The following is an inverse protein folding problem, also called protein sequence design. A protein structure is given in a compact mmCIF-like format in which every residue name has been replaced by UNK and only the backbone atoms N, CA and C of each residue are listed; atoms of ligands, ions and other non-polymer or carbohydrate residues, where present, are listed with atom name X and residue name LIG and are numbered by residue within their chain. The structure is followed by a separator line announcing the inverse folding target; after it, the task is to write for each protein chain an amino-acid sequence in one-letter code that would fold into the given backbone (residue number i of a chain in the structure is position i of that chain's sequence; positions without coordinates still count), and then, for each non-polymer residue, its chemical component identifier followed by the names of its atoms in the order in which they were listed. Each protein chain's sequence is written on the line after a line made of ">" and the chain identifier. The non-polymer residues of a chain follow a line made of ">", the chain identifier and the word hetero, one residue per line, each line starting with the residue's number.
data_IF_381394384809
#
_entry.id   IF_381394384809
#
_cell.length_a   1.000
_cell.length_b   1.000
_cell.length_c   1.000
_cell.angle_alpha   90.00
_cell.angle_beta   90.00
_cell.angle_gamma   90.00
#
_symmetry.space_group_name_H-M   'P 1'
#
loop_
_entity.id
_entity.type
_entity.pdbx_description
1 polymer ?
#
# COMPACT_ATOMS: atom_id res chain seq x y z
N UNK A 1 38.65 -0.74 -2.28
CA UNK A 1 38.01 -0.54 -0.66
C UNK A 1 36.54 0.43 -1.44
N UNK A 2 36.86 1.19 -1.77
CA UNK A 2 35.55 3.12 -2.27
C UNK A 2 34.78 1.89 -3.12
N UNK A 3 35.03 1.57 -4.08
CA UNK A 3 33.78 1.08 -4.71
C UNK A 3 33.07 -0.40 -4.26
N UNK A 4 33.72 -0.99 -3.51
CA UNK A 4 32.53 -1.92 -2.71
C UNK A 4 32.27 -1.39 -1.36
N UNK A 5 32.43 -0.37 -1.04
CA UNK A 5 31.94 0.37 -0.21
C UNK A 5 30.45 1.16 -0.85
N UNK A 6 30.32 1.94 -1.75
CA UNK A 6 29.13 1.96 -2.54
C UNK A 6 28.57 0.81 -3.03
N UNK A 7 28.94 -0.28 -3.60
CA UNK A 7 27.80 -1.12 -3.97
C UNK A 7 27.49 -1.32 -2.66
N UNK A 8 27.60 -2.02 -1.66
CA UNK A 8 27.09 -1.94 -0.38
C UNK A 8 25.95 -1.14 0.36
N UNK A 9 26.06 0.22 0.21
CA UNK A 9 25.52 1.40 0.52
C UNK A 9 24.38 1.23 -0.49
N UNK A 10 24.39 1.31 -2.04
CA UNK A 10 23.18 0.92 -2.70
C UNK A 10 22.13 0.15 -2.54
N UNK A 11 23.06 -0.87 -1.97
CA UNK A 11 22.08 -2.58 -1.71
C UNK A 11 21.27 -2.45 -0.93
N UNK A 12 21.98 -1.92 0.19
CA UNK A 12 21.08 -2.17 1.33
C UNK A 12 20.03 -0.20 1.26
N UNK A 13 20.10 0.51 0.36
CA UNK A 13 19.13 1.80 0.04
C UNK A 13 18.33 0.68 -0.91
N UNK A 14 18.57 0.04 -1.47
CA UNK A 14 18.00 -0.94 -2.48
C UNK A 14 16.83 -2.27 -1.85
N UNK A 15 16.78 -2.57 -0.71
CA UNK A 15 16.80 -3.20 0.08
C UNK A 15 15.46 -2.77 0.64
N UNK A 16 16.16 -1.21 1.25
CA UNK A 16 14.80 -0.63 2.21
C UNK A 16 14.10 -0.07 1.65
N UNK A 17 13.88 0.13 -0.12
CA UNK A 17 12.66 0.57 -1.02
C UNK A 17 12.17 -0.09 -1.74
N UNK A 18 12.75 -1.77 -1.32
CA UNK A 18 11.82 -2.54 -1.68
C UNK A 18 11.09 -2.85 -0.33
N UNK A 19 11.60 -2.95 0.52
CA UNK A 19 10.93 -3.45 1.95
C UNK A 19 9.60 -1.98 1.84
N UNK A 20 10.03 -0.70 1.71
CA UNK A 20 8.70 0.08 1.78
C UNK A 20 7.73 0.19 0.81
N UNK A 21 7.96 0.11 0.10
CA UNK A 21 7.02 -0.49 -1.43
C UNK A 21 5.99 -1.63 -1.32
N UNK A 22 6.69 -2.82 -0.29
CA UNK A 22 5.43 -4.10 -0.32
C UNK A 22 4.91 -3.68 1.19
N UNK A 23 5.44 -2.55 1.77
CA UNK A 23 4.36 -1.94 3.42
C UNK A 23 3.45 -0.95 2.27
N UNK A 24 3.55 -0.40 1.80
CA UNK A 24 2.38 0.15 1.20
C UNK A 24 1.45 -0.03 0.79
N UNK A 25 2.06 -1.28 -0.20
CA UNK A 25 1.01 -2.48 -0.70
C UNK A 25 0.30 -3.28 -0.05
N UNK A 26 0.83 -3.95 1.42
CA UNK A 26 0.40 -4.70 2.52
C UNK A 26 -0.87 -3.84 3.19
N UNK A 27 -0.39 -2.07 3.33
CA UNK A 27 -1.51 -1.77 4.07
C UNK A 27 -2.53 -1.39 3.58
N UNK A 28 -2.37 -0.92 2.48
CA UNK A 28 -3.24 -0.65 1.40
C UNK A 28 -4.50 -1.33 0.80
N UNK A 29 -4.00 -3.08 1.23
CA UNK A 29 -4.92 -4.33 1.11
C UNK A 29 -5.35 -4.28 2.61
N UNK A 30 -5.01 -4.04 3.55
CA UNK A 30 -4.97 -4.30 4.88
C UNK A 30 -6.30 -3.46 5.21
N UNK A 31 -6.29 -2.24 4.25
CA UNK A 31 -6.77 -0.99 4.68
C UNK A 31 -8.45 -1.77 3.75
N UNK A 32 -8.06 -2.10 2.66
CA UNK A 32 -9.33 -2.57 1.82
C UNK A 32 -10.17 -3.76 2.55
N UNK A 33 -9.26 -5.11 2.88
CA UNK A 33 -9.54 -5.63 3.71
C UNK A 33 -10.64 -5.51 4.91
N UNK A 34 -9.68 -4.80 5.56
CA UNK A 34 -10.67 -4.00 7.06
C UNK A 34 -12.71 -3.32 6.59
N UNK A 35 -12.17 -3.14 5.39
CA UNK A 35 -13.41 -1.76 4.91
C UNK A 35 -14.85 -3.32 4.66
N UNK A 36 -14.12 -4.00 3.64
CA UNK A 36 -14.78 -5.19 3.53
C UNK A 36 -15.56 -5.84 4.46
N UNK A 37 -15.07 -5.98 5.34
CA UNK A 37 -15.38 -6.88 6.31
C UNK A 37 -15.95 -5.71 7.44
N UNK A 38 -15.78 -4.63 7.18
CA UNK A 38 -16.78 -3.67 7.91
C UNK A 38 -18.02 -3.59 7.40
N UNK A 39 -17.96 -3.27 6.21
CA UNK A 39 -19.09 -3.54 5.51
C UNK A 39 -20.32 -4.72 5.82
N UNK A 40 -19.55 -5.75 5.34
CA UNK A 40 -19.99 -6.79 5.90
C UNK A 40 -20.66 -7.56 7.11
N UNK A 41 -20.05 -6.78 8.22
CA UNK A 41 -20.61 -6.92 9.89
C UNK A 41 -21.47 -5.76 9.42
N UNK A 42 -21.80 -4.64 9.25
CA UNK A 42 -22.67 -3.35 9.22
C UNK A 42 -24.09 -3.98 8.28
N UNK A 43 -23.89 -4.64 7.33
CA UNK A 43 -25.13 -5.52 6.69
C UNK A 43 -25.95 -6.27 7.56
N UNK A 44 -25.14 -7.42 7.97
CA UNK A 44 -25.28 -8.29 9.02
C UNK A 44 -26.24 -7.70 10.03
N UNK A 45 -25.61 -6.56 10.81
CA UNK A 45 -26.23 -5.84 11.67
C UNK A 45 -27.68 -5.02 11.84
N UNK A 46 -27.68 -4.34 10.15
CA UNK A 46 -28.35 -3.79 9.94
C UNK A 46 -30.11 -4.72 9.78
N UNK A 47 -29.69 -6.05 9.22
CA UNK A 47 -30.78 -7.03 8.93
C UNK A 47 -31.02 -8.08 10.62
N UNK A 48 -29.87 -8.00 11.27
CA UNK A 48 -30.16 -9.29 12.31
C UNK A 48 -30.03 -8.19 13.61
N UNK A 49 -30.00 -7.11 14.12
CA UNK A 49 -29.69 -6.52 14.87
C UNK A 49 -28.78 -7.18 15.90
N UNK A 50 -28.00 -7.69 15.65
CA UNK A 50 -27.25 -8.57 16.57
C UNK A 50 -25.74 -7.77 17.22
N UNK A 51 -25.65 -7.45 18.63
CA UNK A 51 -25.02 -6.39 18.74
C UNK A 51 -23.38 -6.61 18.66
N UNK A 52 -23.35 -8.07 18.29
CA UNK A 52 -21.76 -8.52 17.73
C UNK A 52 -21.67 -7.98 16.30
N UNK A 53 -22.48 -8.33 15.39
CA UNK A 53 -22.14 -7.95 14.00
C UNK A 53 -22.07 -6.05 14.15
N UNK A 54 -22.64 -5.18 14.82
CA UNK A 54 -22.16 -4.22 15.13
C UNK A 54 -21.03 -3.75 15.85
N UNK A 55 -20.35 -4.32 16.90
CA UNK A 55 -18.99 -4.22 17.67
C UNK A 55 -18.22 -5.04 16.56
N UNK A 56 -18.04 -5.51 15.35
CA UNK A 56 -17.43 -6.19 14.28
C UNK A 56 -17.40 -5.22 13.62
N UNK A 57 -18.72 -4.21 13.26
CA UNK A 57 -18.33 -3.48 12.48
C UNK A 57 -17.72 -2.27 12.42
N UNK A 58 -17.58 -1.59 14.14
CA UNK A 58 -17.00 -0.50 14.66
C UNK A 58 -15.43 -1.14 14.80
N UNK A 59 -15.02 -2.10 15.06
CA UNK A 59 -14.08 -2.85 14.95
C UNK A 59 -12.97 -2.63 14.07
N UNK A 60 -13.81 -3.17 12.54
CA UNK A 60 -13.18 -3.11 11.30
C UNK A 60 -12.78 -1.91 10.76
N UNK A 61 -13.97 -0.95 10.87
CA UNK A 61 -13.98 0.68 10.88
C UNK A 61 -12.93 1.55 11.42
N UNK A 62 -12.57 1.07 12.72
CA UNK A 62 -11.37 1.04 13.70
C UNK A 62 -10.20 0.98 12.91
N UNK A 63 -9.95 -0.09 12.36
CA UNK A 63 -9.06 -0.61 11.78
C UNK A 63 -8.51 -0.28 10.42
N UNK A 64 -9.76 -0.18 9.76
CA UNK A 64 -9.34 1.01 8.41
C UNK A 64 -9.00 2.27 8.70
N UNK A 65 -9.69 3.30 9.34
CA UNK A 65 -8.96 4.30 9.71
C UNK A 65 -7.21 4.33 10.24
N UNK A 66 -7.02 3.27 11.33
CA UNK A 66 -5.40 2.97 11.20
C UNK A 66 -4.47 2.65 10.53
N UNK A 67 -4.81 2.00 9.14
CA UNK A 67 -4.47 1.26 7.91
C UNK A 67 -4.09 3.02 6.85
N UNK A 68 -5.09 3.29 7.10
CA UNK A 68 -5.50 4.62 6.29
C UNK A 68 -4.21 6.30 6.82
N UNK A 69 -3.98 5.84 8.46
CA UNK A 69 -3.14 6.75 9.16
C UNK A 69 -1.52 6.46 8.94
N UNK A 70 -1.88 5.16 8.88
CA UNK A 70 0.19 4.34 8.08
C UNK A 70 0.08 5.13 6.57
N UNK A 71 -0.55 4.56 6.13
CA UNK A 71 -0.41 5.18 4.77
C UNK A 71 0.03 6.43 4.15
N UNK A 72 -1.14 7.73 4.95
CA UNK A 72 -0.64 8.93 4.72
C UNK A 72 0.65 8.92 5.37
N UNK A 73 1.48 8.42 6.05
CA UNK A 73 2.78 8.74 6.57
C UNK A 73 3.43 7.82 6.12
N UNK A 74 3.60 6.69 5.43
CA UNK A 74 4.38 6.12 4.63
C UNK A 74 4.45 6.12 3.09
N UNK A 75 3.26 7.55 2.57
CA UNK A 75 3.12 7.74 1.11
C UNK A 75 3.72 9.46 0.86
N UNK A 76 4.08 9.98 2.08
CA UNK A 76 4.67 11.28 2.61
C UNK A 76 5.64 11.96 1.90
N UNK A 77 6.48 11.35 1.84
CA UNK A 77 7.60 11.59 0.61
C UNK A 77 7.68 11.43 -0.86
N UNK A 78 6.22 11.01 -0.97
CA UNK A 78 5.92 10.77 -2.80
C UNK A 78 4.34 11.59 -2.67
N UNK A 79 4.44 13.20 -3.57
CA UNK A 79 3.60 13.95 -3.66
C UNK A 79 2.57 12.86 -4.37
N UNK A 80 2.90 11.88 -5.81
CA UNK A 80 1.71 11.45 -6.45
C UNK A 80 1.05 10.55 -5.33
N UNK A 81 1.36 9.47 -4.63
CA UNK A 81 0.68 8.80 -3.56
C UNK A 81 0.09 9.75 -2.19
N UNK A 82 0.80 10.45 -2.00
CA UNK A 82 0.03 12.00 -1.21
C UNK A 82 -0.94 12.10 -1.27
N UNK A 83 -1.36 12.26 -2.69
CA UNK A 83 -2.67 12.79 -3.58
C UNK A 83 -3.25 12.33 -3.56
N UNK A 84 -2.72 10.70 -3.83
CA UNK A 84 -4.10 10.03 -4.00
C UNK A 84 -4.77 9.24 -2.38
N UNK A 85 -3.90 8.86 -1.72
CA UNK A 85 -4.26 9.20 -0.31
C UNK A 85 -4.73 10.03 0.32
N UNK A 86 -4.73 11.13 -0.15
CA UNK A 86 -5.50 12.13 0.42
C UNK A 86 -7.00 12.27 -0.03
N UNK A 87 -7.25 11.89 -1.60
CA UNK A 87 -8.80 11.66 -2.28
C UNK A 87 -9.43 10.53 -1.30
N UNK A 88 -8.51 9.24 -1.28
CA UNK A 88 -8.84 8.50 -0.74
C UNK A 88 -9.78 8.54 1.17
N UNK A 89 -8.78 9.39 1.88
CA UNK A 89 -9.26 10.23 2.91
C UNK A 89 -10.92 10.52 2.76
N UNK A 90 -10.63 11.71 1.63
CA UNK A 90 -11.98 12.17 1.76
C UNK A 90 -12.98 11.34 1.25
N UNK A 91 -12.90 10.35 0.32
CA UNK A 91 -13.96 9.35 0.28
C UNK A 91 -14.08 8.25 1.22
N UNK A 92 -12.70 7.76 1.92
CA UNK A 92 -13.84 7.23 3.54
C UNK A 92 -14.16 8.08 4.21
N UNK A 93 -14.04 9.58 4.01
CA UNK A 93 -14.85 10.48 5.22
C UNK A 93 -16.71 10.17 4.53
N UNK A 94 -16.60 10.43 3.69
CA UNK A 94 -17.64 10.42 3.13
C UNK A 94 -19.17 8.93 3.17
N UNK A 95 -18.27 8.05 3.00
CA UNK A 95 -18.47 6.84 3.15
C UNK A 95 -18.62 6.42 4.92
N UNK A 96 -17.85 6.40 5.80
CA UNK A 96 -18.13 7.07 7.21
C UNK A 96 -19.00 7.35 7.70
N UNK A 97 -19.36 8.28 7.27
CA UNK A 97 -20.81 9.38 7.63
C UNK A 97 -22.05 7.99 6.98
N UNK A 98 -21.91 7.86 5.88
CA UNK A 98 -23.30 7.28 5.11
C UNK A 98 -23.19 5.84 6.01
N UNK A 99 -22.59 5.11 6.46
CA UNK A 99 -22.43 3.89 6.57
C UNK A 99 -22.54 3.91 8.16
N UNK A 100 -22.21 5.13 9.17
CA UNK A 100 -22.64 5.19 10.65
C UNK A 100 -23.98 5.83 10.50
N UNK A 101 -24.72 6.19 9.37
CA UNK A 101 -26.10 6.44 9.77
C UNK A 101 -27.01 5.49 9.33
N UNK A 102 -26.37 4.35 8.59
CA UNK A 102 -27.22 3.12 8.67
C UNK A 102 -27.03 2.17 10.08
N UNK A 103 -25.82 2.33 10.73
CA UNK A 103 -25.33 1.35 12.09
C UNK A 103 -26.38 2.14 13.17
N UNK A 104 -26.28 3.86 13.00
CA UNK A 104 -27.19 4.76 13.96
C UNK A 104 -28.73 4.04 14.08
N UNK A 105 -29.16 4.05 13.19
CA UNK A 105 -30.32 3.41 12.83
C UNK A 105 -30.57 1.82 13.14
N UNK A 106 -29.28 1.25 13.11
CA UNK A 106 -29.56 -0.83 13.34
C UNK A 106 -29.26 -0.63 14.74
N UNK A 107 -28.56 0.38 15.67
CA UNK A 107 -28.62 0.32 17.29
C UNK A 107 -30.00 0.90 17.70
N UNK A 108 -30.42 1.96 17.23
CA UNK A 108 -31.74 2.50 17.55
C UNK A 108 -33.46 1.17 17.34
N UNK A 109 -32.60 -0.10 16.85
CA UNK A 109 -33.64 -0.94 16.03
C UNK A 109 -34.59 -0.47 15.42
N UNK A 110 -33.94 0.59 14.39
CA UNK A 110 -34.89 0.95 13.43
C UNK A 110 -34.52 0.23 11.74
N UNK A 111 -34.70 -1.30 12.08
CA UNK A 111 -34.27 -2.17 11.10
C UNK A 111 -34.75 -1.90 9.40
N UNK A 112 -35.78 -1.23 9.31
CA UNK A 112 -36.25 -0.60 7.60
C UNK A 112 -35.51 0.65 7.41
N UNK A 113 -35.25 0.97 8.65
CA UNK A 113 -34.20 2.83 8.30
C UNK A 113 -32.54 1.96 7.96
N UNK A 114 -31.97 1.42 8.65
CA UNK A 114 -30.44 1.07 9.02
C UNK A 114 -30.45 0.10 7.10
N UNK A 115 -31.98 -1.10 7.10
CA UNK A 115 -31.21 -1.61 5.50
C UNK A 115 -31.21 -0.53 4.43
N UNK A 116 -32.77 0.53 4.75
CA UNK A 116 -32.97 1.58 3.62
C UNK A 116 -31.35 2.10 3.32
N UNK A 117 -31.02 2.72 4.79
CA UNK A 117 -29.56 3.32 4.41
C UNK A 117 -28.50 2.48 4.21
N UNK A 118 -28.37 1.47 4.42
CA UNK A 118 -27.35 0.43 4.07
C UNK A 118 -27.38 0.18 2.55
N UNK A 119 -28.89 0.08 1.98
CA UNK A 119 -28.44 -0.15 0.47
C UNK A 119 -28.36 0.69 -0.23
N UNK A 120 -28.85 1.91 0.15
CA UNK A 120 -28.29 3.35 -0.67
C UNK A 120 -26.99 3.17 -0.77
N UNK A 121 -26.15 3.35 0.35
CA UNK A 121 -24.91 3.44 0.79
C UNK A 121 -23.56 2.25 -0.36
N UNK A 122 -24.65 1.09 -0.58
CA UNK A 122 -24.05 0.27 -1.08
C UNK A 122 -24.36 0.99 -3.08
N UNK A 123 -25.48 1.58 -2.76
CA UNK A 123 -25.14 2.52 -4.29
C UNK A 123 -24.45 3.74 -5.02
N UNK A 124 -24.11 3.50 -3.74
CA UNK A 124 -23.08 5.50 -3.91
C UNK A 124 -21.74 5.14 -4.68
N UNK A 125 -21.59 6.21 -5.61
CA UNK A 125 -20.57 6.01 -6.74
C UNK A 125 -19.13 6.42 -5.46
N UNK A 126 -18.92 6.64 -4.39
CA UNK A 126 -17.86 7.05 -3.70
C UNK A 126 -16.87 5.31 -3.46
N UNK A 127 -17.56 4.01 -3.43
CA UNK A 127 -17.27 2.76 -3.18
C UNK A 127 -16.60 2.42 -4.45
N UNK A 128 -16.93 2.85 -6.10
CA UNK A 128 -16.04 2.83 -6.88
C UNK A 128 -14.83 3.85 -6.93
N UNK A 129 -15.14 4.64 -6.45
CA UNK A 129 -14.15 5.94 -6.26
C UNK A 129 -12.93 5.05 -5.25
N UNK A 130 -13.11 4.86 -4.03
CA UNK A 130 -12.48 4.00 -3.16
C UNK A 130 -11.86 2.72 -3.66
N UNK A 131 -12.39 1.94 -4.72
CA UNK A 131 -11.74 0.59 -5.71
C UNK A 131 -10.79 1.11 -5.94
N UNK A 132 -11.03 2.39 -6.81
CA UNK A 132 -10.04 2.62 -7.83
C UNK A 132 -8.90 3.50 -7.35
N UNK A 133 -9.02 3.91 -5.90
CA UNK A 133 -7.69 4.64 -5.59
C UNK A 133 -7.26 3.78 -4.98
N UNK A 134 -7.94 2.71 -4.32
CA UNK A 134 -6.94 1.84 -3.58
C UNK A 134 -6.11 0.84 -4.69
N UNK A 135 -6.64 0.38 -6.02
CA UNK A 135 -6.18 -0.31 -7.15
C UNK A 135 -4.81 0.73 -7.09
N UNK A 136 -5.50 1.81 -7.93
CA UNK A 136 -4.04 3.10 -8.44
C UNK A 136 -3.01 2.98 -7.60
N UNK A 137 -3.01 3.14 -6.26
CA UNK A 137 -2.34 3.02 -5.06
C UNK A 137 -1.17 2.03 -5.51
N UNK A 138 -2.22 0.76 -5.77
CA UNK A 138 -0.93 -0.72 -5.44
C UNK A 138 -0.11 -0.88 -7.38
N UNK A 139 -0.83 -0.50 -7.70
CA UNK A 139 -0.07 -0.19 -9.28
C UNK A 139 1.04 0.85 -9.12
N UNK A 140 0.92 1.93 -8.82
CA UNK A 140 2.03 2.53 -8.87
C UNK A 140 3.20 2.40 -7.89
N UNK A 141 2.85 1.67 -6.69
CA UNK A 141 3.71 1.13 -5.89
C UNK A 141 4.22 -0.13 -6.79
N UNK A 142 3.66 -0.88 -7.58
CA UNK A 142 4.50 -1.96 -8.07
C UNK A 142 5.48 -1.33 -9.42
N UNK A 143 4.92 -0.56 -9.60
CA UNK A 143 5.75 0.45 -11.12
C UNK A 143 6.97 0.98 -10.57
N UNK A 144 6.67 1.82 -9.36
CA UNK A 144 8.06 2.25 -8.55
C UNK A 144 8.82 0.91 -8.16
N UNK A 145 8.27 0.06 -7.57
CA UNK A 145 9.44 -1.03 -7.49
C UNK A 145 10.08 -2.25 -8.61
N UNK A 146 8.90 -2.15 -9.38
CA UNK A 146 9.54 -2.71 -10.76
C UNK A 146 10.93 -1.95 -11.48
N UNK A 147 10.72 -0.44 -11.55
CA UNK A 147 11.70 0.61 -12.15
C UNK A 147 13.13 0.61 -11.09
N UNK A 148 13.08 0.52 -9.76
CA UNK A 148 13.57 0.31 -8.97
C UNK A 148 14.49 -0.89 -9.13
N UNK A 149 14.03 -2.31 -9.39
CA UNK A 149 14.23 -3.18 -9.13
C UNK A 149 15.07 -3.59 -10.74
N UNK A 150 14.90 -2.67 -12.18
CA UNK A 150 15.08 -2.31 -12.98
C UNK A 150 16.95 -1.84 -12.95
N UNK A 151 16.77 -1.01 -12.49
CA UNK A 151 18.24 -0.03 -12.15
C UNK A 151 19.26 -0.47 -11.17
N UNK A 152 18.68 -1.25 -10.20
CA UNK A 152 19.40 -2.26 -9.42
C UNK A 152 19.77 -3.03 -10.16
N UNK A 153 18.97 -4.03 -11.08
CA UNK A 153 19.72 -5.02 -11.66
C UNK A 153 20.94 -4.67 -13.05
N UNK A 154 20.44 -3.36 -13.35
CA UNK A 154 21.67 -2.88 -14.65
C UNK A 154 23.14 -2.53 -13.76
N UNK A 155 22.81 -1.50 -12.61
CA UNK A 155 24.04 -1.30 -12.04
C UNK A 155 24.79 -2.48 -11.36
N UNK A 156 24.03 -3.76 -11.16
CA UNK A 156 25.00 -4.88 -10.30
C UNK A 156 25.67 -5.61 -12.01
N UNK A 157 24.84 -5.41 -13.24
CA UNK A 157 25.63 -6.20 -14.23
C UNK A 157 27.14 -5.20 -14.73
N UNK A 158 26.76 -3.93 -14.76
CA UNK A 158 27.92 -3.05 -14.88
C UNK A 158 29.00 -2.78 -13.98
N UNK A 159 28.86 -3.01 -12.97
CA UNK A 159 29.82 -3.81 -12.07
C UNK A 159 30.08 -4.89 -11.90
N UNK A 160 29.54 -5.98 -12.44
CA UNK A 160 30.50 -7.01 -12.73
C UNK A 160 31.37 -7.22 -13.89
N UNK A 161 30.93 -5.95 -15.01
CA UNK A 161 31.29 -6.30 -16.10
C UNK A 161 32.97 -5.33 -15.94
N UNK A 162 32.65 -4.16 -14.71
CA UNK A 162 33.81 -3.48 -14.51
C UNK A 162 35.00 -4.36 -13.71
N UNK A 163 34.43 -5.29 -13.21
CA UNK A 163 35.01 -6.14 -12.02
C UNK A 163 36.18 -6.98 -13.06
N UNK A 164 35.23 -7.55 -14.09
CA UNK A 164 35.71 -8.85 -15.29
C UNK A 164 36.79 -8.06 -15.95
N UNK A 165 36.81 -6.67 -16.48
CA UNK A 165 37.88 -5.72 -17.55
C UNK A 165 39.07 -5.55 -16.33
N UNK A 166 38.56 -5.47 -14.92
CA UNK A 166 39.92 -4.86 -14.15
C UNK A 166 40.31 -6.17 -13.55
N UNK A 167 39.44 -7.33 -13.65
CA UNK A 167 41.17 -8.83 -13.50
C UNK A 167 41.48 -9.00 -14.88
N UNK A 168 40.61 -8.22 -16.07
CA UNK A 168 41.96 -9.09 -17.60
C UNK A 168 42.90 -8.17 -17.54
N UNK A 169 42.45 -6.72 -17.34
CA UNK A 169 43.54 -5.57 -17.13
C UNK A 169 45.10 -6.35 -16.24
N UNK A 170 44.92 -6.58 -14.99
CA UNK A 170 45.25 -6.95 -13.82
C UNK A 170 46.10 -8.37 -14.25
N UNK A 171 45.67 -9.21 -14.99
CA UNK A 171 46.15 -10.67 -14.95
C UNK A 171 47.22 -10.49 -16.32
N UNK A 172 46.83 -9.27 -17.16
CA UNK A 172 47.76 -9.14 -18.72
C UNK A 172 48.83 -8.56 -17.99
N UNK A 173 48.91 -7.78 -17.10
CA UNK A 173 50.10 -6.82 -16.64
C UNK A 173 50.90 -7.68 -15.96
N UNK A 174 50.29 -8.67 -14.69
CA UNK A 174 51.39 -9.72 -14.22
C UNK A 174 52.28 -10.31 -15.26
N UNK A 175 51.06 -10.96 -16.25
CA UNK A 175 51.73 -11.83 -17.33
C UNK A 175 53.19 -10.95 -18.12
N UNK A 176 52.42 -9.71 -18.48
CA UNK A 176 53.92 -9.10 -18.62
C UNK A 176 54.92 -8.78 -17.64
N UNK A 177 54.67 -8.53 -16.57
CA UNK A 177 55.95 -8.42 -15.31
C UNK A 177 56.93 -9.96 -15.47
N UNK A 178 55.89 -10.88 -15.63
CA UNK A 178 56.86 -12.51 -15.55
C UNK A 178 57.24 -12.26 -17.15
N UNK A 179 57.29 -11.81 -17.96
CA UNK A 179 58.12 -12.11 -19.39
C UNK A 179 59.18 -11.14 -19.72
N UNK A 180 59.11 -10.23 -18.68
CA UNK A 180 60.20 -8.91 -18.81
C UNK A 180 61.15 -9.51 -17.57
#
# INVERSE_FOLDING_TARGET
>A
VLLLARANDNYDRSLGWQAHSLEVISQTRSLDAALARAEAALGRFAVGLQKEDGRVYEQQWGLSQQYLTLLQRNVRDNPKQAALVKKLTDELGRRGEQLGDAALSANYRQTVAAISKYNAAGHDAALIRIDRLLSDLIRNERTILAERNRVAASDRANLNQAILLFSLLGAAAAIIAIAA
#
